data_IF_396932239968
#
_entry.id   IF_396932239968
#
_cell.length_a   1.000
_cell.length_b   1.000
_cell.length_c   1.000
_cell.angle_alpha   90.00
_cell.angle_beta   90.00
_cell.angle_gamma   90.00
#
_symmetry.space_group_name_H-M   'P 1'
#
loop_
_entity.id
_entity.type
_entity.pdbx_description
1 polymer ?
#
# COMPACT_ATOMS: atom_id res chain seq x y z
N UNK A 1 21.21 10.51 15.95
CA UNK A 1 22.05 10.90 14.74
C UNK A 1 20.69 10.45 13.42
N UNK A 2 20.28 11.45 12.87
CA UNK A 2 19.94 10.57 11.84
C UNK A 2 20.94 9.93 10.60
N UNK A 3 20.27 8.65 10.33
CA UNK A 3 21.77 7.53 9.14
C UNK A 3 21.33 8.47 8.15
N UNK A 4 22.19 8.28 7.36
CA UNK A 4 22.70 8.85 5.75
C UNK A 4 21.43 8.58 4.68
N UNK A 5 21.08 7.77 4.91
CA UNK A 5 19.92 7.06 4.30
C UNK A 5 18.82 7.80 4.59
N UNK A 6 18.16 8.19 5.92
CA UNK A 6 17.15 8.71 5.62
C UNK A 6 17.72 10.12 5.95
N UNK A 7 18.79 11.15 5.59
CA UNK A 7 18.93 12.52 5.15
C UNK A 7 18.66 12.60 3.83
N UNK A 8 19.13 11.77 2.97
CA UNK A 8 19.00 11.44 1.67
C UNK A 8 17.08 11.37 0.92
N UNK A 9 16.73 10.76 1.86
CA UNK A 9 15.17 10.54 1.90
C UNK A 9 14.61 11.94 2.01
N UNK A 10 15.11 12.77 3.11
CA UNK A 10 14.44 14.04 3.55
C UNK A 10 14.84 15.06 2.51
N UNK A 11 15.71 15.13 2.04
CA UNK A 11 16.51 15.63 0.72
C UNK A 11 15.55 16.22 -0.50
N UNK A 12 15.59 14.51 -0.89
CA UNK A 12 14.40 13.86 -1.54
C UNK A 12 13.01 14.73 -1.86
N UNK A 13 12.46 14.59 -0.12
CA UNK A 13 10.88 15.22 -0.33
C UNK A 13 11.27 16.46 -0.03
N UNK A 14 12.37 17.69 0.09
CA UNK A 14 12.21 18.54 -0.04
C UNK A 14 12.52 19.42 -0.96
N UNK A 15 13.27 18.59 -2.17
CA UNK A 15 13.60 19.14 -3.38
C UNK A 15 12.45 18.86 -4.35
N UNK A 16 11.89 17.80 -4.04
CA UNK A 16 10.63 17.23 -4.86
C UNK A 16 9.08 16.83 -4.30
N UNK A 17 8.66 17.74 -3.81
CA UNK A 17 7.37 17.69 -2.34
C UNK A 17 6.47 16.76 -3.59
N UNK A 18 6.35 15.39 -3.29
CA UNK A 18 5.04 14.59 -4.23
C UNK A 18 3.70 15.32 -3.64
N UNK A 19 3.72 15.39 -2.81
CA UNK A 19 2.04 16.62 -3.05
C UNK A 19 1.90 17.35 -3.32
N UNK A 20 2.65 18.62 -4.49
CA UNK A 20 2.93 19.44 -4.25
C UNK A 20 2.20 20.02 -5.85
N UNK A 21 0.80 20.85 -5.78
CA UNK A 21 0.43 20.67 -6.94
C UNK A 21 -1.67 20.61 -6.95
N UNK A 22 -1.75 20.38 -7.79
CA UNK A 22 -3.57 20.16 -7.72
C UNK A 22 -3.87 19.03 -8.70
N UNK A 23 -2.69 18.29 -8.99
CA UNK A 23 -3.22 17.04 -10.07
C UNK A 23 -2.55 16.36 -9.89
N UNK A 24 -3.72 15.51 -8.72
CA UNK A 24 -4.19 13.95 -8.45
C UNK A 24 -3.73 12.68 -9.38
N UNK A 25 -3.33 12.91 -10.85
CA UNK A 25 -2.64 12.15 -12.11
C UNK A 25 -1.28 12.25 -11.52
N UNK A 26 -1.02 13.37 -11.60
CA UNK A 26 0.94 13.68 -11.55
C UNK A 26 1.10 12.75 -10.93
N UNK A 27 0.16 13.10 -9.09
CA UNK A 27 0.86 12.58 -7.98
C UNK A 27 1.05 11.18 -7.87
N UNK A 28 -0.37 10.79 -8.37
CA UNK A 28 -0.33 9.20 -8.66
C UNK A 28 0.76 8.71 -9.31
N UNK A 29 0.87 9.18 -10.45
CA UNK A 29 2.16 8.53 -11.18
C UNK A 29 3.67 8.65 -10.88
N UNK A 30 3.87 9.75 -10.00
CA UNK A 30 4.89 9.99 -9.32
C UNK A 30 5.64 9.10 -8.13
N UNK A 31 3.93 8.81 -7.40
CA UNK A 31 4.18 7.73 -6.60
C UNK A 31 4.53 6.06 -6.66
N UNK A 32 3.76 5.87 -8.18
CA UNK A 32 3.97 4.46 -8.29
C UNK A 32 5.09 4.80 -9.10
N UNK A 33 5.80 5.75 -9.45
CA UNK A 33 7.08 5.41 -10.20
C UNK A 33 8.10 5.42 -9.01
N UNK A 34 7.81 5.93 -8.17
CA UNK A 34 8.95 5.66 -7.05
C UNK A 34 8.85 4.21 -6.12
N UNK A 35 7.02 4.08 -6.37
CA UNK A 35 7.49 2.66 -5.49
C UNK A 35 7.94 1.30 -6.21
N UNK A 36 7.62 1.34 -7.98
CA UNK A 36 7.97 0.59 -8.68
C UNK A 36 9.77 0.29 -8.90
N UNK A 37 10.46 0.87 -8.07
CA UNK A 37 11.62 0.90 -8.18
C UNK A 37 12.22 0.42 -6.93
N UNK A 38 11.69 0.13 -5.66
CA UNK A 38 11.56 -0.97 -4.87
C UNK A 38 11.16 -1.97 -5.41
N UNK A 39 12.66 -3.38 -5.07
CA UNK A 39 12.55 -4.79 -5.18
C UNK A 39 11.67 -5.23 -3.96
N UNK A 40 10.81 -5.85 -4.67
CA UNK A 40 9.88 -6.72 -3.15
C UNK A 40 10.43 -7.87 -3.18
N UNK A 41 10.59 -8.34 -1.58
CA UNK A 41 10.83 -9.55 -0.75
C UNK A 41 10.49 -11.04 -1.37
N UNK A 42 11.69 -11.62 -1.82
CA UNK A 42 11.75 -12.87 -2.63
C UNK A 42 11.03 -14.14 -1.87
N UNK A 43 10.78 -13.86 -0.64
CA UNK A 43 9.99 -14.82 0.40
C UNK A 43 8.84 -14.42 0.88
N UNK A 44 8.22 -13.43 -0.08
CA UNK A 44 6.86 -13.34 0.17
C UNK A 44 5.70 -13.31 -1.07
N UNK A 45 5.00 -14.28 -0.97
CA UNK A 45 3.61 -14.55 -2.05
C UNK A 45 2.68 -13.69 -1.96
N UNK A 46 2.40 -12.76 -3.17
CA UNK A 46 1.26 -11.38 -3.45
C UNK A 46 0.53 -12.73 -4.54
N UNK A 47 -0.75 -12.90 -3.74
CA UNK A 47 -2.32 -13.22 -4.62
C UNK A 47 -2.96 -12.61 -4.17
N UNK A 48 -3.74 -12.23 -5.56
CA UNK A 48 -4.44 -11.30 -6.24
C UNK A 48 -6.16 -12.28 -5.56
N UNK A 49 -7.06 -11.16 -4.80
CA UNK A 49 -8.67 -11.59 -4.47
C UNK A 49 -9.22 -10.89 -4.43
N UNK A 50 -10.37 -10.89 -3.72
CA UNK A 50 -11.81 -9.99 -3.82
C UNK A 50 -12.12 -10.09 -2.47
N UNK A 51 -12.37 -9.70 -1.53
CA UNK A 51 -13.15 -9.49 -0.49
C UNK A 51 -14.72 -8.61 -0.14
N UNK A 52 -15.59 -9.33 -0.08
CA UNK A 52 -16.40 -8.81 0.11
C UNK A 52 -17.00 -7.80 -1.70
N UNK A 53 -16.68 -8.69 -2.69
CA UNK A 53 -16.44 -7.24 -3.93
C UNK A 53 -15.67 -6.77 -4.28
N UNK A 54 -14.84 -6.40 -3.24
CA UNK A 54 -13.34 -5.53 -3.42
C UNK A 54 -12.03 -5.85 -3.66
N UNK A 55 -11.63 -5.36 -4.92
CA UNK A 55 -10.16 -6.22 -5.33
C UNK A 55 -9.21 -5.90 -4.09
N UNK A 56 -8.19 -7.16 -3.52
CA UNK A 56 -7.52 -7.07 -2.63
C UNK A 56 -6.33 -7.91 -3.22
N UNK A 57 -5.21 -8.12 -2.26
CA UNK A 57 -4.31 -9.08 -2.35
C UNK A 57 -3.57 -9.78 -1.19
N UNK A 58 -3.72 -10.99 -1.16
CA UNK A 58 -2.90 -11.49 0.37
C UNK A 58 -1.67 -11.30 -0.20
N UNK A 59 -1.02 -11.22 0.95
CA UNK A 59 0.53 -11.28 1.30
C UNK A 59 0.93 -12.21 1.99
N UNK A 60 1.45 -13.28 2.05
CA UNK A 60 2.27 -13.94 3.18
C UNK A 60 3.42 -14.64 3.36
N UNK A 61 4.50 -14.49 3.98
CA UNK A 61 5.36 -15.45 4.26
C UNK A 61 5.47 -16.82 3.80
N UNK A 62 6.29 -17.45 2.38
CA UNK A 62 6.52 -18.84 2.60
C UNK A 62 6.89 -19.31 3.43
N UNK A 63 7.50 -19.29 4.12
CA UNK A 63 8.25 -20.35 5.24
C UNK A 63 7.51 -20.10 6.94
N UNK A 64 6.17 -18.88 6.57
CA UNK A 64 5.98 -18.94 7.70
C UNK A 64 4.97 -19.47 8.42
N UNK A 65 4.77 -21.07 7.89
CA UNK A 65 3.58 -21.64 7.87
C UNK A 65 2.16 -21.38 7.61
N UNK A 66 1.00 -22.30 8.31
CA UNK A 66 -0.03 -21.36 8.19
C UNK A 66 -0.01 -20.35 9.27
N UNK A 67 -0.62 -19.77 8.81
CA UNK A 67 -0.92 -18.18 9.49
C UNK A 67 -2.40 -17.96 10.22
N UNK A 68 -2.16 -18.21 11.56
CA UNK A 68 -3.45 -18.04 12.10
C UNK A 68 -4.15 -16.64 12.48
N UNK A 69 -3.37 -15.90 11.89
CA UNK A 69 -3.61 -14.11 12.15
C UNK A 69 -3.77 -13.70 10.93
N UNK A 70 -4.80 -12.65 10.64
CA UNK A 70 -4.96 -11.80 9.36
C UNK A 70 -4.75 -10.20 9.75
N UNK A 71 -4.16 -9.70 9.21
CA UNK A 71 -4.61 -8.33 9.10
C UNK A 71 -4.81 -7.74 7.75
N UNK A 72 -6.09 -6.80 7.82
CA UNK A 72 -6.67 -6.22 6.92
C UNK A 72 -5.86 -4.79 6.66
N UNK A 73 -5.36 -4.35 5.53
CA UNK A 73 -4.73 -3.14 5.80
C UNK A 73 -5.31 -2.37 4.66
N UNK A 74 -5.47 -1.14 5.03
CA UNK A 74 -6.19 -0.47 4.10
C UNK A 74 -5.25 1.11 3.87
N UNK A 75 -3.88 1.22 2.49
CA UNK A 75 -3.33 2.10 2.33
C UNK A 75 -3.47 3.35 2.49
N UNK A 76 -2.58 4.16 3.01
CA UNK A 76 -2.72 5.73 3.02
C UNK A 76 -2.73 6.31 1.57
N UNK A 77 -3.00 7.85 1.61
CA UNK A 77 -2.71 8.53 0.83
C UNK A 77 -4.40 9.28 0.43
N UNK A 78 -4.39 9.96 1.30
CA UNK A 78 -5.66 11.20 1.36
C UNK A 78 -7.20 10.61 1.11
N UNK A 79 -7.56 9.27 0.30
CA UNK A 79 -8.23 8.61 0.04
C UNK A 79 -8.40 8.92 -1.61
N UNK A 80 -7.03 9.84 -1.94
CA UNK A 80 -6.86 10.06 -3.35
C UNK A 80 -5.81 9.37 -3.66
N UNK A 81 -4.84 9.19 -3.06
CA UNK A 81 -3.58 8.45 -3.73
C UNK A 81 -3.37 6.89 -3.23
N UNK A 82 -2.50 6.20 -3.50
CA UNK A 82 -2.36 5.27 -3.08
C UNK A 82 -2.82 3.79 -4.18
N UNK A 83 -2.05 2.70 -3.90
CA UNK A 83 -2.56 1.13 -4.26
C UNK A 83 -2.02 0.15 -3.57
N UNK A 84 -2.64 -1.16 -3.84
CA UNK A 84 -2.18 -2.40 -3.33
C UNK A 84 -0.77 -2.27 -3.73
N UNK A 85 0.05 -1.39 -5.15
CA UNK A 85 1.12 -1.33 -6.03
C UNK A 85 1.88 -0.98 -5.36
N UNK A 86 1.62 0.25 -4.67
CA UNK A 86 2.56 1.01 -3.81
C UNK A 86 2.80 0.79 -2.65
N UNK A 87 2.03 0.04 -2.18
CA UNK A 87 2.34 -0.75 -0.59
C UNK A 87 2.73 -1.91 -0.68
N UNK A 88 3.02 -2.61 -1.67
CA UNK A 88 3.33 -4.15 -1.56
C UNK A 88 4.75 -4.47 -0.47
N UNK A 89 5.71 -3.86 -1.00
CA UNK A 89 6.83 -3.69 -0.37
C UNK A 89 6.70 -3.68 1.91
N UNK A 90 5.85 -2.76 1.79
CA UNK A 90 5.41 -2.34 3.11
C UNK A 90 4.65 -3.46 3.88
N UNK A 91 3.40 -3.77 2.85
CA UNK A 91 2.45 -4.92 3.24
C UNK A 91 3.68 -6.40 3.78
N UNK A 92 4.05 -6.54 2.70
CA UNK A 92 5.32 -7.48 2.78
C UNK A 92 5.82 -7.82 4.04
N UNK A 93 6.70 -6.82 4.36
CA UNK A 93 7.48 -6.28 5.35
C UNK A 93 5.85 -6.73 6.97
N UNK A 94 5.60 -6.02 6.90
CA UNK A 94 4.27 -6.21 7.66
C UNK A 94 3.91 -7.61 8.01
N UNK A 95 3.61 -8.37 7.08
CA UNK A 95 3.31 -10.05 7.01
C UNK A 95 4.58 -10.97 7.78
N UNK A 96 5.53 -10.42 7.25
CA UNK A 96 6.57 -11.04 8.04
C UNK A 96 7.17 -10.99 9.14
N UNK A 97 6.96 -9.71 9.52
CA UNK A 97 7.18 -9.03 11.08
C UNK A 97 6.23 -9.09 12.18
N UNK A 98 4.99 -9.88 11.50
CA UNK A 98 3.73 -10.15 12.21
C UNK A 98 3.38 -11.73 12.42
N UNK A 99 3.97 -12.28 11.51
CA UNK A 99 3.85 -13.75 11.18
C UNK A 99 2.32 -14.16 10.87
N UNK A 100 1.90 -13.30 9.96
CA UNK A 100 0.49 -12.83 9.77
C UNK A 100 0.66 -13.10 7.96
N UNK A 101 -0.84 -13.21 7.78
CA UNK A 101 -0.99 -13.24 6.37
C UNK A 101 -1.84 -11.63 6.13
N UNK A 102 -1.32 -11.04 5.53
CA UNK A 102 -2.31 -9.69 5.33
C UNK A 102 -2.73 -9.20 3.82
N UNK A 103 -4.40 -8.81 4.28
CA UNK A 103 -5.01 -8.73 2.84
C UNK A 103 -4.89 -7.12 2.96
N UNK A 104 -4.39 -6.59 1.75
CA UNK A 104 -4.27 -5.23 1.24
C UNK A 104 -5.39 -4.95 0.34
N UNK A 105 -6.79 -3.80 0.31
CA UNK A 105 -7.38 -3.07 -0.25
C UNK A 105 -7.18 -2.37 -0.89
N UNK A 106 -7.54 -2.69 -2.41
CA UNK A 106 -7.78 -1.59 -3.31
C UNK A 106 -9.31 -1.04 -3.49
N UNK A 107 -9.40 -0.04 -2.40
CA UNK A 107 -10.52 0.76 -1.93
C UNK A 107 -10.66 1.72 -3.38
N UNK A 108 -12.16 2.16 -3.46
CA UNK A 108 -12.21 3.44 -4.34
C UNK A 108 -11.76 5.08 -3.88
N UNK A 109 -11.05 5.11 -4.88
CA UNK A 109 -10.72 6.95 -4.44
C UNK A 109 -11.49 7.70 -5.08
N UNK A 110 -11.15 8.87 -4.34
CA UNK A 110 -11.74 10.70 -5.11
C UNK A 110 -10.41 10.92 -5.52
N UNK A 111 -10.60 11.73 -6.88
CA UNK A 111 -12.06 12.35 -6.98
C UNK A 111 -13.36 11.62 -7.48
N UNK A 112 -12.78 10.56 -8.30
CA UNK A 112 -13.65 9.38 -9.17
C UNK A 112 -14.56 9.00 -8.67
N UNK A 113 -13.88 8.49 -7.31
CA UNK A 113 -15.41 7.81 -6.67
C UNK A 113 -15.18 8.42 -5.25
N UNK A 114 -16.06 9.61 -5.01
CA UNK A 114 -15.94 10.41 -3.39
C UNK A 114 -16.54 9.64 -2.23
N UNK A 115 -16.63 10.55 -1.22
CA UNK A 115 -17.01 10.04 0.17
C UNK A 115 -18.06 9.85 -0.09
N UNK A 116 -19.04 8.19 0.52
CA UNK A 116 -18.72 7.42 1.39
C UNK A 116 -18.07 6.30 0.40
N UNK A 117 -17.41 5.96 -0.47
CA UNK A 117 -16.92 5.07 -1.88
C UNK A 117 -16.10 4.28 -0.67
N UNK A 118 -14.79 4.48 -0.21
CA UNK A 118 -13.56 4.41 0.61
C UNK A 118 -14.16 3.84 1.77
N UNK A 119 -15.01 4.45 2.31
CA UNK A 119 -15.94 3.26 3.39
C UNK A 119 -16.82 2.76 3.45
N UNK A 120 -17.38 2.60 2.39
CA UNK A 120 -17.98 1.28 1.73
C UNK A 120 -17.34 0.33 1.03
N UNK A 121 -16.12 0.36 0.32
CA UNK A 121 -15.40 -0.50 0.17
C UNK A 121 -14.96 -0.96 1.84
N UNK A 122 -14.50 -0.41 2.49
CA UNK A 122 -13.58 -1.02 3.86
C UNK A 122 -14.77 -1.73 4.54
N UNK A 123 -15.80 -0.95 4.50
CA UNK A 123 -17.12 -2.04 5.29
C UNK A 123 -17.51 -3.56 4.58
N UNK A 124 -17.61 -3.53 3.42
CA UNK A 124 -17.26 -4.67 2.05
C UNK A 124 -16.39 -5.77 2.53
N UNK A 125 -15.25 -5.34 2.50
CA UNK A 125 -14.02 -5.63 3.00
C UNK A 125 -13.75 -6.78 4.24
N UNK A 126 -14.26 -5.92 5.15
CA UNK A 126 -14.26 -6.74 6.83
C UNK A 126 -15.13 -7.89 6.95
#
# INVERSE_FOLDING_TARGET
>A
MASEALATIVEMFRSAPLLAGDDIGAMRTAMSTLTAAQSLAEDIDYVPTSLGGVGAEWASARDAGPADRTVLYFHGGAYCLGSIATHRTLVGNLARAASARVASVEYRLAPEDPFPAAVDDAVAAY
#
